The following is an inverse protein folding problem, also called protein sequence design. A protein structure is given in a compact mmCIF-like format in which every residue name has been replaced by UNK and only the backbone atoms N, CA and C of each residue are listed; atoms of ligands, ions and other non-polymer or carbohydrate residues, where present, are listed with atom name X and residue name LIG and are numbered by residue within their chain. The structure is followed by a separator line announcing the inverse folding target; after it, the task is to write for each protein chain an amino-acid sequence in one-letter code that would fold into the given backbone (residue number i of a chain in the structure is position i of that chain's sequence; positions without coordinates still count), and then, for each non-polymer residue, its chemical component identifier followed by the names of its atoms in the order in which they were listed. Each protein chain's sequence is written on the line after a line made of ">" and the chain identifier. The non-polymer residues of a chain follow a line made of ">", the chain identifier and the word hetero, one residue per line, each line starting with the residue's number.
data_IF_795194332268
#
_entry.id   IF_795194332268
#
_cell.length_a   1.000
_cell.length_b   1.000
_cell.length_c   1.000
_cell.angle_alpha   90.00
_cell.angle_beta   90.00
_cell.angle_gamma   90.00
#
_symmetry.space_group_name_H-M   'P 1'
#
loop_
_entity.id
_entity.type
_entity.pdbx_description
1 polymer ?
#
# COMPACT_ATOMS: atom_id res chain seq x y z
N UNK A 1 0.98 1.85 -57.87
CA UNK A 1 0.33 1.21 -56.63
C UNK A 1 0.88 1.16 -55.21
N UNK A 2 0.89 1.71 -54.78
CA UNK A 2 1.86 2.05 -53.12
C UNK A 2 1.17 1.09 -51.84
N UNK A 3 1.40 -0.24 -51.52
CA UNK A 3 0.50 -0.72 -50.69
C UNK A 3 1.04 -0.08 -49.36
N UNK A 4 0.25 1.01 -49.02
CA UNK A 4 0.09 0.94 -47.42
C UNK A 4 -0.58 0.04 -46.83
N UNK A 5 0.74 -0.81 -45.95
CA UNK A 5 0.24 -1.99 -45.48
C UNK A 5 0.06 -0.76 -43.78
N UNK A 6 -1.33 -1.27 -43.25
CA UNK A 6 -1.91 -1.07 -42.14
C UNK A 6 -0.91 -1.88 -40.81
N UNK A 7 -0.40 -1.37 -40.36
CA UNK A 7 0.26 -1.74 -39.04
C UNK A 7 -1.39 -2.55 -38.14
N UNK A 8 -1.82 -2.73 -38.34
CA UNK A 8 -2.92 -3.30 -37.08
C UNK A 8 -2.03 -3.50 -35.79
N UNK A 9 -2.05 -2.44 -34.90
CA UNK A 9 -1.26 -2.49 -33.34
C UNK A 9 -2.04 -3.99 -32.87
N UNK A 10 -1.75 -4.85 -32.94
CA UNK A 10 -2.51 -6.13 -31.89
C UNK A 10 -2.50 -5.57 -30.78
N UNK A 11 -3.28 -4.74 -29.93
CA UNK A 11 -3.15 -4.27 -28.12
C UNK A 11 -3.32 -5.51 -27.73
N UNK A 12 -2.61 -6.16 -26.85
CA UNK A 12 -2.73 -7.08 -26.04
C UNK A 12 -3.92 -7.08 -24.91
N UNK A 13 -4.63 -8.00 -24.96
CA UNK A 13 -5.91 -7.86 -23.80
C UNK A 13 -5.43 -8.30 -22.51
N UNK A 14 -4.03 -8.63 -22.50
CA UNK A 14 -3.82 -9.19 -21.33
C UNK A 14 -3.12 -7.78 -20.20
N UNK A 15 -3.25 -8.19 -19.15
CA UNK A 15 -3.45 -7.59 -18.06
C UNK A 15 -2.07 -7.21 -17.61
N UNK A 16 -1.21 -6.48 -17.20
CA UNK A 16 0.20 -6.86 -16.73
C UNK A 16 0.05 -7.59 -15.52
N UNK A 17 1.12 -8.27 -15.81
CA UNK A 17 1.39 -9.58 -14.26
C UNK A 17 1.65 -8.84 -13.23
N UNK A 18 1.20 -9.33 -11.59
CA UNK A 18 0.83 -8.83 -10.62
C UNK A 18 1.56 -9.33 -9.36
N UNK A 19 2.42 -9.21 -8.40
CA UNK A 19 2.55 -10.28 -7.31
C UNK A 19 1.58 -9.26 -6.13
N UNK A 20 0.96 -10.06 -5.28
CA UNK A 20 0.90 -9.57 -4.32
C UNK A 20 1.31 -9.70 -2.89
N UNK A 21 2.17 -8.94 -2.38
CA UNK A 21 2.48 -9.10 -0.93
C UNK A 21 2.00 -8.72 0.43
N UNK A 22 2.56 -9.73 1.61
CA UNK A 22 1.40 -9.76 2.65
C UNK A 22 2.23 -9.83 3.53
N UNK A 23 2.91 -8.63 4.50
CA UNK A 23 3.54 -9.03 5.60
C UNK A 23 2.43 -9.62 6.63
N UNK A 24 2.97 -10.09 7.40
CA UNK A 24 2.13 -11.04 8.50
C UNK A 24 3.00 -10.84 10.02
N UNK A 25 2.35 -10.95 11.01
CA UNK A 25 2.84 -10.80 12.22
C UNK A 25 2.26 -11.23 13.04
N UNK A 26 2.00 -12.70 13.83
CA UNK A 26 0.92 -13.47 14.70
C UNK A 26 -0.30 -12.71 14.70
N UNK A 27 -1.21 -13.13 13.28
CA UNK A 27 -2.18 -13.26 12.18
C UNK A 27 -2.61 -14.28 11.86
N UNK A 28 -3.05 -14.95 12.86
CA UNK A 28 -3.78 -16.27 12.62
C UNK A 28 -5.20 -16.60 12.32
N UNK A 29 -5.58 -15.85 12.92
CA UNK A 29 -6.74 -15.73 13.03
C UNK A 29 -7.46 -14.59 12.03
N UNK A 30 -7.03 -13.92 11.32
CA UNK A 30 -6.77 -12.20 10.59
C UNK A 30 -6.38 -13.23 9.00
N UNK A 31 -5.55 -13.79 8.51
CA UNK A 31 -4.94 -13.80 7.77
C UNK A 31 -5.70 -14.48 6.82
N UNK A 32 -6.10 -15.78 6.78
CA UNK A 32 -7.06 -16.15 6.14
C UNK A 32 -8.11 -15.47 5.12
N UNK A 33 -8.38 -14.24 5.86
CA UNK A 33 -9.86 -13.90 4.94
C UNK A 33 -9.23 -12.47 3.89
N UNK A 34 -7.43 -12.03 4.46
CA UNK A 34 -7.05 -11.53 3.76
C UNK A 34 -6.40 -12.30 2.21
N UNK A 35 -6.31 -13.30 2.85
CA UNK A 35 -5.41 -14.73 1.25
C UNK A 35 -7.31 -14.58 0.76
N UNK A 36 -8.16 -15.03 1.16
CA UNK A 36 -9.61 -15.21 0.56
C UNK A 36 -10.07 -14.16 -0.40
N UNK A 37 -9.99 -12.91 0.01
CA UNK A 37 -9.93 -11.60 -0.77
C UNK A 37 -9.11 -11.72 -2.15
N UNK A 38 -7.72 -12.01 -2.04
CA UNK A 38 -6.97 -12.12 -3.47
C UNK A 38 -7.14 -13.03 -4.06
N UNK A 39 -7.59 -14.12 -3.42
CA UNK A 39 -8.29 -15.66 -4.47
C UNK A 39 -9.10 -14.94 -5.07
N UNK A 40 -10.14 -14.34 -4.28
CA UNK A 40 -11.22 -13.77 -5.03
C UNK A 40 -10.94 -13.02 -6.23
N UNK A 41 -10.43 -12.14 -6.60
CA UNK A 41 -9.56 -11.25 -7.07
C UNK A 41 -10.37 -11.44 -8.96
N UNK A 42 -10.96 -10.40 -9.83
CA UNK A 42 -11.92 -11.22 -10.86
C UNK A 42 -9.87 -11.22 -11.88
N UNK A 43 -9.12 -10.22 -11.82
CA UNK A 43 -8.29 -10.47 -12.46
C UNK A 43 -7.12 -11.12 -11.22
N UNK A 44 -6.51 -12.62 -11.65
CA UNK A 44 -5.81 -13.27 -10.57
C UNK A 44 -4.36 -13.21 -10.24
N UNK A 45 -4.22 -13.00 -9.20
CA UNK A 45 -2.63 -12.34 -9.43
C UNK A 45 -1.67 -13.65 -9.74
N UNK A 46 -0.68 -13.11 -10.25
CA UNK A 46 0.69 -14.56 -10.95
C UNK A 46 1.59 -15.22 -9.54
N UNK A 47 1.41 -13.73 -8.34
CA UNK A 47 2.52 -14.32 -7.36
C UNK A 47 1.74 -14.06 -6.02
N UNK A 48 1.91 -14.58 -5.13
CA UNK A 48 1.26 -14.14 -3.92
C UNK A 48 2.34 -14.41 -2.63
N UNK A 49 3.20 -13.51 -2.68
CA UNK A 49 4.17 -13.81 -2.01
C UNK A 49 3.57 -12.97 0.00
N UNK A 50 3.89 -14.23 0.88
CA UNK A 50 3.33 -14.09 2.03
C UNK A 50 4.55 -14.07 2.98
N UNK A 51 4.53 -13.16 4.17
CA UNK A 51 6.17 -12.66 4.38
C UNK A 51 5.81 -13.03 5.92
N UNK A 52 5.93 -13.78 6.51
CA UNK A 52 6.13 -14.02 8.45
C UNK A 52 7.22 -13.58 8.79
N UNK A 53 6.83 -12.45 9.45
CA UNK A 53 7.85 -11.66 10.62
C UNK A 53 8.17 -12.16 11.90
N UNK A 54 8.91 -13.46 11.84
CA UNK A 54 9.20 -13.92 12.86
C UNK A 54 7.76 -14.52 14.04
N UNK A 55 6.30 -14.91 13.56
CA UNK A 55 5.30 -14.54 14.15
C UNK A 55 5.56 -15.40 15.93
N UNK A 56 6.19 -16.43 16.14
CA UNK A 56 6.30 -17.58 17.03
C UNK A 56 5.10 -17.59 17.79
N UNK A 57 4.26 -18.17 16.71
CA UNK A 57 2.14 -18.46 16.95
C UNK A 57 2.41 -19.39 16.03
N UNK A 58 0.88 -19.99 15.63
CA UNK A 58 0.49 -20.76 14.59
C UNK A 58 -0.14 -19.98 13.62
N UNK A 59 1.17 -18.91 13.38
CA UNK A 59 0.97 -18.00 12.12
C UNK A 59 1.30 -19.27 10.60
N UNK A 60 2.73 -19.63 11.39
CA UNK A 60 3.75 -20.41 10.17
C UNK A 60 3.19 -21.46 9.44
N UNK A 61 2.78 -22.30 10.63
CA UNK A 61 2.29 -23.65 10.65
C UNK A 61 0.30 -23.29 9.63
N UNK A 62 0.12 -22.16 9.89
CA UNK A 62 -0.98 -22.30 9.01
C UNK A 62 -0.97 -21.39 7.35
N UNK A 63 0.52 -20.71 7.53
CA UNK A 63 0.70 -20.26 5.99
C UNK A 63 0.81 -21.48 5.65
N UNK A 64 1.63 -22.30 5.41
CA UNK A 64 2.37 -23.33 4.75
C UNK A 64 1.22 -24.17 4.75
N UNK A 65 0.00 -24.71 5.12
CA UNK A 65 -1.69 -25.31 4.99
C UNK A 65 -2.03 -24.36 3.98
N UNK A 66 -2.04 -23.30 4.00
CA UNK A 66 -2.63 -22.07 2.55
C UNK A 66 -1.52 -22.64 1.65
N UNK A 67 -0.21 -22.23 1.44
CA UNK A 67 0.40 -22.51 0.80
C UNK A 67 0.16 -23.83 -0.52
N UNK A 68 0.26 -24.99 0.56
CA UNK A 68 -0.25 -26.78 -0.36
C UNK A 68 -1.30 -26.66 -1.14
N UNK A 69 -2.37 -25.53 -0.66
CA UNK A 69 -3.77 -25.43 -1.37
C UNK A 69 -3.56 -24.93 -3.26
N UNK A 70 -2.90 -23.48 -3.07
CA UNK A 70 -2.76 -22.91 -3.78
C UNK A 70 -1.36 -22.41 -4.46
N UNK A 71 -0.72 -22.97 -5.60
CA UNK A 71 0.77 -22.80 -5.99
C UNK A 71 1.16 -21.46 -6.10
N UNK A 72 0.41 -20.35 -6.39
CA UNK A 72 0.85 -18.92 -6.24
C UNK A 72 1.40 -18.37 -4.90
N UNK A 73 0.77 -19.63 -4.28
CA UNK A 73 1.02 -19.07 -2.60
C UNK A 73 2.77 -18.73 -1.95
N UNK A 74 3.44 -18.17 -1.59
CA UNK A 74 5.14 -18.70 -1.45
C UNK A 74 5.12 -17.59 0.00
N UNK A 75 5.39 -18.67 0.99
CA UNK A 75 5.79 -18.67 2.06
C UNK A 75 7.06 -18.08 2.35
N UNK A 76 7.85 -17.08 2.82
CA UNK A 76 9.01 -16.79 2.96
C UNK A 76 8.74 -15.84 4.72
N UNK A 77 9.84 -16.84 5.35
CA UNK A 77 9.91 -16.43 7.17
C UNK A 77 11.03 -15.50 7.29
N UNK A 78 11.24 -14.60 7.63
CA UNK A 78 12.35 -13.86 9.08
C UNK A 78 12.75 -14.34 9.84
N UNK A 79 14.29 -14.40 10.39
CA UNK A 79 14.32 -15.31 11.67
C UNK A 79 13.99 -14.61 12.99
N UNK A 80 14.09 -12.95 12.60
CA UNK A 80 13.71 -12.28 13.69
C UNK A 80 12.63 -10.71 12.80
N UNK A 81 11.52 -10.68 13.93
CA UNK A 81 11.18 -9.42 14.18
C UNK A 81 11.87 -8.23 13.43
N UNK A 82 11.42 -7.88 11.74
CA UNK A 82 12.44 -7.02 11.18
C UNK A 82 11.62 -5.66 10.76
N UNK A 83 10.14 -6.14 11.67
CA UNK A 83 8.63 -4.60 10.76
C UNK A 83 8.48 -4.90 9.74
N UNK A 84 6.78 -4.91 9.17
CA UNK A 84 6.15 -4.75 8.34
C UNK A 84 7.07 -3.39 7.08
N UNK A 85 7.79 -2.76 7.39
CA UNK A 85 8.52 -2.08 5.84
C UNK A 85 9.19 -3.27 4.93
N UNK A 86 10.42 -3.24 6.20
CA UNK A 86 11.56 -4.64 5.66
C UNK A 86 10.99 -5.69 5.10
N UNK A 87 9.53 -6.63 5.83
CA UNK A 87 8.99 -7.09 5.13
C UNK A 87 8.44 -7.21 3.82
N UNK A 88 7.69 -5.93 3.89
CA UNK A 88 7.28 -5.74 2.54
C UNK A 88 8.56 -5.59 1.59
N UNK A 89 9.33 -4.88 1.87
CA UNK A 89 11.31 -5.09 0.69
C UNK A 89 11.39 -6.67 0.78
N UNK A 90 11.18 -7.48 1.59
CA UNK A 90 11.61 -8.63 1.25
C UNK A 90 10.48 -9.81 0.27
N UNK A 91 9.77 -9.12 0.41
CA UNK A 91 8.42 -9.45 -0.43
C UNK A 91 8.58 -8.95 -2.10
N UNK A 92 8.89 -7.72 -1.73
CA UNK A 92 8.98 -6.83 -2.98
C UNK A 92 10.29 -7.31 -4.10
N UNK A 93 11.68 -7.60 -3.67
CA UNK A 93 12.81 -8.15 -4.00
C UNK A 93 12.59 -9.34 -4.68
N UNK A 94 11.87 -10.37 -3.66
CA UNK A 94 11.12 -11.37 -4.22
C UNK A 94 10.53 -11.72 -5.20
N UNK A 95 9.49 -10.95 -5.82
CA UNK A 95 9.01 -11.14 -6.90
C UNK A 95 8.78 -10.51 -7.92
N UNK A 96 8.65 -11.30 -9.12
CA UNK A 96 9.04 -11.57 -10.74
C UNK A 96 8.06 -11.20 -11.47
N UNK A 97 6.76 -10.53 -10.98
CA UNK A 97 6.04 -9.58 -12.24
C UNK A 97 6.32 -8.58 -12.41
N UNK A 98 5.67 -7.27 -13.65
CA UNK A 98 5.32 -6.04 -13.80
C UNK A 98 5.06 -5.42 -12.85
N UNK A 99 3.86 -5.50 -11.77
CA UNK A 99 3.70 -4.91 -11.04
C UNK A 99 3.73 -5.67 -9.61
N UNK A 100 3.57 -4.89 -8.48
CA UNK A 100 3.67 -5.16 -6.83
C UNK A 100 2.17 -4.84 -6.57
N UNK A 101 1.33 -5.41 -5.41
CA UNK A 101 0.08 -4.93 -4.60
C UNK A 101 1.03 -5.33 -3.15
N UNK A 102 0.48 -4.64 -2.61
CA UNK A 102 0.41 -4.82 -1.38
C UNK A 102 -0.94 -4.98 -0.36
N UNK A 103 -0.87 -5.58 0.54
CA UNK A 103 -2.01 -5.91 1.41
C UNK A 103 -1.81 -6.36 3.05
N UNK A 104 -2.49 -5.52 3.91
CA UNK A 104 -1.98 -6.28 5.31
C UNK A 104 -3.11 -7.26 5.77
N UNK A 105 -2.01 -7.95 6.36
CA UNK A 105 -2.71 -9.39 6.78
C UNK A 105 -4.20 -9.55 7.74
N UNK A 106 -4.70 -8.25 7.77
CA UNK A 106 -5.92 -8.30 8.92
C UNK A 106 -7.12 -7.07 8.02
N UNK A 107 -6.83 -6.95 6.50
CA UNK A 107 -7.34 -6.24 5.61
C UNK A 107 -7.99 -7.30 4.63
N UNK A 108 -8.57 -6.33 3.56
CA UNK A 108 -9.56 -7.18 2.46
C UNK A 108 -9.63 -6.39 1.60
N UNK A 109 -9.29 -6.95 0.07
CA UNK A 109 -9.93 -6.20 -0.98
C UNK A 109 -11.29 -6.74 -1.78
N UNK A 110 -11.91 -5.54 -2.36
CA UNK A 110 -13.01 -5.83 -3.18
C UNK A 110 -12.20 -6.97 -4.64
N UNK A 111 -13.62 -7.81 -5.10
CA UNK A 111 -12.73 -8.97 -6.06
C UNK A 111 -12.11 -7.77 -7.45
N UNK A 112 -12.85 -6.35 -7.40
CA UNK A 112 -12.56 -5.97 -8.97
C UNK A 112 -11.09 -4.60 -8.52
N UNK A 113 -10.73 -4.98 -7.30
CA UNK A 113 -9.16 -4.65 -7.17
C UNK A 113 -8.16 -4.52 -8.44
N UNK A 114 -7.42 -5.91 -8.38
CA UNK A 114 -6.38 -6.01 -9.39
C UNK A 114 -6.69 -5.65 -10.85
N UNK A 115 -7.71 -6.14 -11.08
CA UNK A 115 -8.56 -5.54 -12.83
C UNK A 115 -8.60 -4.28 -12.92
N UNK A 116 -9.36 -3.62 -11.95
CA UNK A 116 -9.37 -2.00 -12.28
C UNK A 116 -8.24 -0.85 -12.11
N UNK A 117 -6.91 -1.51 -10.90
CA UNK A 117 -6.07 -1.46 -10.78
C UNK A 117 -4.71 -1.99 -12.22
N UNK A 118 -4.86 -2.63 -12.47
CA UNK A 118 -3.84 -3.07 -13.20
C UNK A 118 -4.20 -2.60 -14.99
N UNK A 119 -5.04 -2.36 -15.06
CA UNK A 119 -6.09 -1.54 -16.50
C UNK A 119 -5.35 -0.68 -16.13
N UNK A 120 -5.82 0.44 -15.02
CA UNK A 120 -5.07 2.13 -15.05
C UNK A 120 -3.65 2.02 -15.38
N UNK A 121 -3.01 0.49 -15.12
CA UNK A 121 -1.59 0.76 -14.68
C UNK A 121 -1.24 0.53 -16.40
N UNK A 122 -1.78 -0.39 -17.17
CA UNK A 122 -1.78 -0.35 -18.45
C UNK A 122 -1.96 0.49 -19.40
N UNK A 123 -3.11 1.32 -19.22
CA UNK A 123 -3.64 2.26 -20.26
C UNK A 123 -2.75 3.54 -19.67
N UNK A 124 -1.93 3.59 -18.40
CA UNK A 124 -0.68 5.04 -18.01
C UNK A 124 0.46 4.50 -18.24
N UNK A 125 0.90 3.98 -18.93
CA UNK A 125 2.30 3.54 -18.80
C UNK A 125 3.41 4.43 -18.10
N UNK A 126 3.13 5.95 -18.34
CA UNK A 126 4.10 6.68 -17.61
C UNK A 126 4.40 6.59 -15.70
N UNK A 127 2.88 6.20 -15.31
CA UNK A 127 2.14 5.88 -14.49
C UNK A 127 3.21 4.74 -13.65
N UNK A 128 3.75 5.22 -12.01
CA UNK A 128 4.65 4.36 -11.54
C UNK A 128 3.81 3.47 -10.01
N UNK A 129 2.91 4.14 -10.20
CA UNK A 129 2.05 3.72 -8.64
C UNK A 129 0.64 4.44 -8.92
N UNK A 130 -0.14 3.52 -8.50
CA UNK A 130 -1.96 4.21 -8.12
C UNK A 130 -1.78 3.38 -7.02
N UNK A 131 -3.12 4.11 -6.16
CA UNK A 131 -3.97 3.64 -5.18
C UNK A 131 -5.30 3.71 -5.53
N UNK A 132 -6.27 3.57 -4.78
CA UNK A 132 -7.54 3.04 -4.39
C UNK A 132 -7.71 4.19 -3.06
N UNK A 133 -9.44 3.98 -2.92
CA UNK A 133 -10.08 4.81 -1.95
C UNK A 133 -10.26 3.71 -1.27
N UNK A 134 -10.28 3.38 0.57
CA UNK A 134 -10.41 2.55 1.22
C UNK A 134 -11.82 2.59 1.66
N UNK A 135 -12.74 2.32 2.72
CA UNK A 135 -13.75 1.66 3.16
C UNK A 135 -13.54 0.85 4.61
N UNK A 136 -13.71 1.12 5.61
CA UNK A 136 -14.20 0.81 7.11
C UNK A 136 -15.37 -0.62 6.54
N UNK A 137 -14.95 -1.57 6.83
CA UNK A 137 -15.91 -2.97 7.01
C UNK A 137 -17.40 -2.79 7.38
N UNK A 138 -17.36 -2.02 8.92
CA UNK A 138 -18.78 -1.25 8.91
C UNK A 138 -19.81 -0.46 9.29
N UNK A 139 -19.03 0.49 7.64
CA UNK A 139 -19.38 1.61 6.88
C UNK A 139 -19.85 1.16 5.64
N UNK A 140 -21.31 1.44 5.12
CA UNK A 140 -21.59 1.91 4.19
C UNK A 140 -21.06 2.89 3.51
N UNK A 141 -20.50 2.43 2.34
CA UNK A 141 -20.37 3.22 1.55
C UNK A 141 -20.58 3.66 0.21
N UNK A 142 -21.09 5.25 0.40
CA UNK A 142 -22.62 5.95 -0.65
C UNK A 142 -21.01 6.52 -1.56
N UNK A 143 -20.55 5.90 -2.89
CA UNK A 143 -20.36 6.55 -3.97
C UNK A 143 -21.39 7.39 -4.56
N UNK A 144 -20.67 9.20 -4.42
CA UNK A 144 -21.36 9.84 -5.47
C UNK A 144 -20.57 9.96 -6.42
N UNK A 145 -21.28 9.77 -7.76
CA UNK A 145 -20.61 9.50 -9.19
C UNK A 145 -19.17 10.18 -8.98
N UNK A 146 -18.54 9.46 -9.74
CA UNK A 146 -16.77 9.64 -9.03
C UNK A 146 -15.97 9.64 -10.31
N UNK A 147 -15.28 11.15 -10.68
CA UNK A 147 -14.20 11.23 -11.55
C UNK A 147 -13.24 9.83 -11.54
N UNK A 148 -13.16 9.35 -12.87
CA UNK A 148 -12.10 8.36 -12.45
C UNK A 148 -10.74 8.06 -11.49
N UNK A 149 -9.99 9.19 -11.67
CA UNK A 149 -8.93 9.23 -11.03
C UNK A 149 -8.39 10.72 -10.22
N UNK A 150 -8.29 10.78 -9.33
CA UNK A 150 -7.03 12.33 -9.02
C UNK A 150 -5.88 12.31 -8.95
N UNK A 151 -5.08 13.08 -8.93
CA UNK A 151 -3.39 13.03 -9.12
C UNK A 151 -3.21 13.61 -8.37
N UNK A 152 -2.20 13.53 -7.29
CA UNK A 152 -1.25 14.16 -5.99
C UNK A 152 0.18 14.16 -6.41
N UNK A 153 0.51 15.18 -6.52
CA UNK A 153 1.77 15.70 -6.35
C UNK A 153 2.50 15.67 -4.73
N UNK A 154 4.18 15.71 -4.95
CA UNK A 154 4.62 15.56 -3.51
C UNK A 154 3.87 16.70 -2.41
N UNK A 155 3.43 18.22 -3.00
CA UNK A 155 2.75 18.91 -2.28
C UNK A 155 1.56 18.23 -1.54
N UNK A 156 0.60 17.94 -2.38
CA UNK A 156 -0.30 17.28 -1.89
C UNK A 156 -0.25 16.30 -0.57
N UNK A 157 1.03 15.73 -0.93
CA UNK A 157 1.67 14.71 0.87
C UNK A 157 1.72 15.38 2.20
N UNK A 158 2.14 16.48 1.72
CA UNK A 158 2.84 17.39 2.99
C UNK A 158 1.67 17.85 3.85
N UNK A 159 0.21 18.05 3.27
CA UNK A 159 -1.00 18.11 3.79
C UNK A 159 -1.86 16.82 4.86
N UNK A 160 -1.27 15.62 3.89
CA UNK A 160 -1.91 14.32 4.57
C UNK A 160 -1.52 13.28 3.54
N UNK A 161 -1.14 12.13 3.93
CA UNK A 161 -1.15 10.86 3.45
C UNK A 161 -2.35 10.52 2.59
N UNK A 162 -2.17 10.01 1.51
CA UNK A 162 -3.73 9.83 0.36
C UNK A 162 -3.69 8.98 0.35
N UNK A 163 -2.74 7.95 0.81
CA UNK A 163 -2.67 6.39 0.44
C UNK A 163 -2.59 5.38 1.78
N UNK A 164 -3.62 4.35 2.02
CA UNK A 164 -2.89 3.31 3.53
C UNK A 164 -2.56 2.33 2.08
N UNK A 165 -1.39 1.69 2.84
CA UNK A 165 -0.38 0.78 2.13
C UNK A 165 -1.33 -0.51 1.71
N UNK A 166 -2.53 -0.88 1.97
CA UNK A 166 -3.49 -2.04 1.03
C UNK A 166 -4.22 -1.50 0.01
N UNK A 167 -4.25 -0.31 -0.03
CA UNK A 167 -4.82 0.28 -1.49
C UNK A 167 -3.89 0.65 -2.53
N UNK A 168 -2.76 -0.09 -2.54
CA UNK A 168 -1.41 0.60 -3.30
C UNK A 168 -1.14 -0.80 -4.39
N UNK A 169 -1.02 -0.16 -5.90
CA UNK A 169 -0.12 -1.19 -6.93
C UNK A 169 1.17 0.01 -7.31
N UNK A 170 2.24 -0.70 -7.58
CA UNK A 170 3.15 -0.16 -7.66
C UNK A 170 3.91 -0.68 -8.97
N UNK A 171 4.46 -0.18 -10.35
CA UNK A 171 5.56 -0.70 -10.54
C UNK A 171 6.85 -1.57 -10.03
N UNK A 172 7.49 -2.45 -10.05
CA UNK A 172 8.10 -3.55 -9.62
C UNK A 172 9.37 -2.98 -9.40
N UNK A 173 9.58 -1.99 -10.60
CA UNK A 173 11.44 -2.06 -10.94
C UNK A 173 11.80 -0.74 -11.10
N UNK A 174 10.76 0.11 -9.85
CA UNK A 174 11.26 1.04 -9.39
C UNK A 174 12.14 1.51 -8.23
N UNK A 175 13.26 2.14 -7.84
CA UNK A 175 14.10 1.71 -7.20
C UNK A 175 14.07 2.39 -5.28
N UNK A 176 12.66 2.94 -5.39
CA UNK A 176 12.20 3.33 -4.10
C UNK A 176 11.35 2.03 -3.20
N UNK A 177 11.94 1.92 -2.29
CA UNK A 177 11.63 0.76 -0.76
C UNK A 177 11.48 1.13 0.15
N UNK A 178 10.86 0.77 0.96
CA UNK A 178 9.86 1.79 2.08
C UNK A 178 11.39 1.12 3.11
N UNK A 179 11.69 1.97 3.80
CA UNK A 179 12.34 2.91 4.61
C UNK A 179 12.54 2.07 5.92
N UNK A 180 14.20 1.55 6.19
CA UNK A 180 14.36 0.19 6.71
C UNK A 180 14.56 1.02 8.08
N UNK A 181 14.84 1.70 8.81
CA UNK A 181 14.70 2.46 9.74
C UNK A 181 13.46 3.32 10.58
N UNK A 182 12.38 3.38 9.74
CA UNK A 182 11.06 3.64 9.88
C UNK A 182 10.47 2.70 10.35
N UNK A 183 9.87 2.50 11.50
CA UNK A 183 8.69 1.49 12.21
C UNK A 183 7.76 1.76 11.39
N UNK A 184 7.33 2.88 11.58
CA UNK A 184 6.12 4.30 11.42
C UNK A 184 5.84 5.09 10.40
N UNK A 185 4.74 5.31 9.92
CA UNK A 185 5.10 6.29 8.72
C UNK A 185 6.15 5.67 7.44
N UNK A 186 6.47 4.52 7.16
CA UNK A 186 7.52 4.51 6.38
C UNK A 186 6.67 4.17 4.81
N UNK A 187 5.26 3.81 4.78
CA UNK A 187 4.83 3.98 3.77
C UNK A 187 4.33 5.53 3.49
N UNK A 188 4.34 6.46 4.31
CA UNK A 188 4.28 7.71 3.96
C UNK A 188 5.25 8.38 3.19
N UNK A 189 6.69 7.83 3.86
CA UNK A 189 7.71 8.56 3.06
C UNK A 189 8.19 7.77 1.88
N UNK A 190 7.81 6.74 1.76
CA UNK A 190 7.69 5.82 0.17
C UNK A 190 6.87 6.80 -0.71
N UNK A 191 5.87 7.25 0.14
CA UNK A 191 4.75 7.76 -1.27
C UNK A 191 5.12 9.13 -1.99
N UNK A 192 5.78 9.81 -1.14
CA UNK A 192 6.37 11.26 -1.01
C UNK A 192 7.84 11.22 -1.63
N UNK A 193 8.26 10.30 -1.94
CA UNK A 193 9.94 10.08 -2.65
C UNK A 193 9.60 9.79 -4.08
N UNK A 194 8.28 9.04 -4.00
CA UNK A 194 7.48 7.87 -5.05
C UNK A 194 7.17 9.45 -5.76
N UNK A 195 6.10 10.34 -5.46
CA UNK A 195 5.60 11.40 -6.07
C UNK A 195 6.53 12.72 -6.18
N UNK A 196 7.55 12.67 -5.59
CA UNK A 196 8.62 13.78 -5.54
C UNK A 196 9.68 13.10 -7.00
N UNK A 197 9.95 12.30 -6.80
CA UNK A 197 10.95 12.15 -7.98
C UNK A 197 9.99 11.47 -9.25
N UNK A 198 8.95 10.89 -9.24
CA UNK A 198 8.26 10.72 -10.45
C UNK A 198 6.96 11.91 -11.22
N UNK A 199 7.15 12.85 -10.01
CA UNK A 199 6.30 13.90 -10.46
C UNK A 199 4.61 13.82 -10.15
N UNK A 200 4.08 13.05 -9.96
CA UNK A 200 2.85 12.54 -9.43
C UNK A 200 2.34 11.22 -9.43
N UNK A 201 1.18 10.92 -8.64
CA UNK A 201 0.76 9.53 -8.53
C UNK A 201 -0.86 9.68 -8.36
N UNK A 202 -1.11 8.26 -9.02
CA UNK A 202 -2.80 8.45 -9.40
C UNK A 202 -3.46 7.81 -8.53
N UNK A 203 -4.59 8.55 -7.51
CA UNK A 203 -5.88 7.21 -7.05
C UNK A 203 -6.61 7.17 -7.69
N UNK A 204 -7.33 6.08 -7.57
CA UNK A 204 -8.25 6.08 -8.44
C UNK A 204 -9.79 5.81 -7.34
N UNK A 205 -10.90 6.64 -7.69
CA UNK A 205 -11.52 7.11 -7.16
C UNK A 205 -12.75 6.17 -6.07
N UNK A 206 -12.56 4.75 -6.55
CA UNK A 206 -13.34 3.63 -6.18
C UNK A 206 -12.70 2.96 -4.88
N UNK A 207 -13.88 2.73 -3.93
CA UNK A 207 -13.24 2.05 -2.37
C UNK A 207 -12.94 0.71 -2.73
N UNK A 208 -11.94 -0.22 -3.16
CA UNK A 208 -11.55 -1.10 -3.53
C UNK A 208 -10.69 -1.84 -2.49
N UNK A 209 -10.45 -1.64 -1.33
CA UNK A 209 -9.88 -1.57 -0.43
C UNK A 209 -10.77 -1.59 1.01
N UNK A 210 -10.56 -2.84 1.66
CA UNK A 210 -11.55 -2.94 2.86
C UNK A 210 -10.50 -2.76 4.30
N UNK A 211 -10.89 -1.90 4.88
CA UNK A 211 -10.07 -1.88 6.18
C UNK A 211 -10.79 -2.24 7.65
N UNK A 212 -10.61 -3.65 8.13
CA UNK A 212 -11.44 -3.95 9.17
C UNK A 212 -10.40 -3.53 10.53
N UNK A 213 -10.19 -2.65 10.68
CA UNK A 213 -9.75 -1.79 11.86
C UNK A 213 -9.78 -0.35 11.61
N UNK A 214 -9.80 0.60 12.54
CA UNK A 214 -10.15 1.64 12.38
C UNK A 214 -8.74 2.61 12.22
N UNK A 215 -8.54 3.34 11.37
CA UNK A 215 -7.13 3.85 10.95
C UNK A 215 -6.43 4.35 12.44
N UNK A 216 -7.29 4.97 13.22
CA UNK A 216 -6.34 5.17 14.87
C UNK A 216 -6.65 4.81 15.53
N UNK A 217 -5.70 4.02 16.86
CA UNK A 217 -6.58 3.55 18.19
C UNK A 217 -6.79 2.95 18.41
N UNK A 218 -6.60 1.44 18.17
CA UNK A 218 -7.26 -0.04 17.62
C UNK A 218 -6.54 -1.36 17.85
N UNK A 219 -4.84 -0.45 18.62
CA UNK A 219 -3.69 -1.63 18.42
C UNK A 219 -3.46 -1.94 17.33
N UNK A 220 -2.09 -2.55 17.52
CA UNK A 220 -0.86 -3.00 15.93
C UNK A 220 -0.27 -0.92 16.21
N UNK A 221 0.66 -1.57 15.41
CA UNK A 221 1.17 0.04 14.76
C UNK A 221 0.67 1.08 14.76
N UNK A 222 -0.87 1.50 13.94
CA UNK A 222 -0.90 2.79 14.28
C UNK A 222 -1.76 2.79 15.18
N UNK A 223 -1.60 1.81 16.72
CA UNK A 223 -2.49 2.26 17.95
C UNK A 223 -1.40 3.17 18.85
N UNK A 224 -0.35 3.25 18.39
CA UNK A 224 0.77 4.80 18.87
C UNK A 224 0.50 5.95 18.45
N UNK A 225 -0.08 6.58 18.99
CA UNK A 225 -0.38 7.76 18.16
C UNK A 225 0.78 8.97 18.04
N UNK A 226 1.88 8.68 19.29
CA UNK A 226 3.10 9.56 19.06
C UNK A 226 4.42 8.96 18.41
N UNK A 227 4.01 7.56 18.36
CA UNK A 227 5.57 6.91 17.13
C UNK A 227 5.06 7.40 15.86
N UNK A 228 3.64 7.29 15.69
CA UNK A 228 3.18 7.73 14.41
C UNK A 228 3.55 9.10 14.20
N UNK A 229 3.28 10.04 14.67
CA UNK A 229 3.48 11.61 14.70
C UNK A 229 4.95 11.67 14.74
N UNK A 230 6.01 11.05 15.43
CA UNK A 230 7.68 11.54 14.93
C UNK A 230 8.05 10.49 13.70
N UNK A 231 7.13 9.64 13.66
CA UNK A 231 7.47 9.04 11.98
C UNK A 231 7.38 9.94 10.99
N UNK A 232 5.94 10.65 10.90
CA UNK A 232 5.59 11.63 10.15
C UNK A 232 6.88 12.78 10.37
N UNK A 233 7.25 13.24 11.52
CA UNK A 233 8.26 14.64 11.17
C UNK A 233 9.35 13.84 10.71
N UNK A 234 9.60 12.42 11.16
CA UNK A 234 11.27 12.01 10.49
C UNK A 234 11.33 12.09 9.20
N UNK A 235 9.70 11.50 8.21
CA UNK A 235 9.16 11.52 7.19
C UNK A 235 9.44 12.67 6.65
N UNK A 236 9.33 13.64 6.81
CA UNK A 236 9.25 14.97 6.41
C UNK A 236 10.70 15.43 6.39
N UNK A 237 11.71 15.13 7.34
CA UNK A 237 13.28 15.40 7.52
C UNK A 237 13.63 14.70 6.21
N UNK A 238 13.55 13.60 6.11
CA UNK A 238 13.96 12.71 4.96
C UNK A 238 13.49 13.46 3.93
N UNK A 239 12.49 13.89 3.59
CA UNK A 239 12.18 14.68 2.02
C UNK A 239 13.16 15.71 2.19
N UNK A 240 13.36 16.45 2.74
CA UNK A 240 14.23 17.83 3.28
C UNK A 240 15.46 17.55 3.01
N UNK A 241 15.93 16.48 3.37
CA UNK A 241 17.60 15.84 3.59
C UNK A 241 17.83 15.53 2.06
N UNK A 242 17.02 14.82 1.57
CA UNK A 242 17.27 14.24 -0.03
C UNK A 242 16.68 15.46 -1.07
N UNK A 243 16.86 16.69 -0.59
CA UNK A 243 16.42 18.42 -0.91
C UNK A 243 14.98 18.33 -1.95
N UNK A 244 14.21 17.52 -1.98
CA UNK A 244 12.71 17.91 -2.51
C UNK A 244 12.46 18.63 -1.83
N UNK A 245 12.33 19.31 -0.60
CA UNK A 245 11.62 20.56 -0.06
C UNK A 245 12.11 21.48 0.50
N UNK A 246 12.23 23.02 0.08
CA UNK A 246 13.05 23.71 1.45
C UNK A 246 12.89 23.75 3.07
N UNK A 247 13.63 24.60 3.90
CA UNK A 247 13.78 24.67 5.35
C UNK A 247 12.21 25.04 5.10
N UNK A 248 11.69 26.31 4.91
CA UNK A 248 10.39 27.22 5.47
C UNK A 248 9.70 25.71 4.65
N UNK A 249 9.04 24.89 3.80
CA UNK A 249 8.12 24.02 3.41
C UNK A 249 8.30 22.95 4.85
N UNK A 250 9.27 22.99 5.21
CA UNK A 250 9.75 21.96 5.91
C UNK A 250 9.25 22.27 7.68
N UNK A 251 9.19 23.34 7.83
CA UNK A 251 9.03 23.98 9.01
C UNK A 251 7.24 24.06 8.71
N UNK A 252 6.72 24.52 7.98
CA UNK A 252 5.02 25.06 7.68
C UNK A 252 4.79 23.43 7.89
N UNK A 253 5.46 22.25 7.33
CA UNK A 253 4.31 21.06 7.35
C UNK A 253 4.81 20.05 8.48
N UNK A 254 5.86 20.57 9.24
CA UNK A 254 5.72 19.89 10.64
C UNK A 254 4.82 20.53 11.34
N UNK A 255 4.90 21.95 11.53
CA UNK A 255 3.66 22.81 12.20
C UNK A 255 2.24 22.21 11.88
N UNK A 256 2.09 21.91 10.41
CA UNK A 256 0.81 21.64 10.22
C UNK A 256 0.06 19.92 10.80
N UNK A 257 1.43 18.83 10.96
CA UNK A 257 1.80 17.98 11.31
C UNK A 257 1.48 17.82 12.97
N UNK A 258 1.84 18.44 13.52
CA UNK A 258 1.61 18.91 14.98
C UNK A 258 0.11 19.51 15.19
N UNK A 259 0.06 20.18 14.68
CA UNK A 259 -1.51 20.41 14.59
C UNK A 259 -2.64 19.00 14.71
N UNK A 260 -2.50 18.43 13.61
CA UNK A 260 -3.04 17.61 13.49
C UNK A 260 -3.16 16.37 14.36
N UNK A 261 -1.91 16.14 15.11
CA UNK A 261 -1.69 15.31 16.06
C UNK A 261 -2.56 15.94 17.48
N UNK A 262 -1.97 17.17 18.30
CA UNK A 262 -2.87 18.06 18.79
C UNK A 262 -4.26 17.43 19.30
N UNK A 263 -5.08 17.70 17.55
CA UNK A 263 -6.40 17.71 17.37
C UNK A 263 -7.23 16.36 17.44
N UNK A 264 -5.90 15.09 17.74
CA UNK A 264 -6.42 14.14 17.07
C UNK A 264 -6.26 13.32 19.19
N UNK A 265 -5.57 13.89 19.77
CA UNK A 265 -5.49 13.84 21.16
C UNK A 265 -6.86 13.60 21.94
N UNK A 266 -8.15 14.73 21.98
CA UNK A 266 -9.15 14.47 22.75
C UNK A 266 -9.78 13.22 22.09
N UNK A 267 -10.07 13.06 20.63
CA UNK A 267 -10.57 11.49 20.05
C UNK A 267 -10.16 10.82 20.70
N UNK A 268 -8.80 10.40 21.28
CA UNK A 268 -8.19 8.96 21.75
C UNK A 268 -8.80 9.02 23.07
N UNK A 269 -8.96 9.91 23.92
CA UNK A 269 -9.43 10.37 25.06
C UNK A 269 -10.34 9.77 25.40
N UNK A 270 -11.33 10.21 24.67
CA UNK A 270 -12.83 9.72 24.35
C UNK A 270 -13.14 8.23 23.70
N UNK A 271 -12.19 7.44 23.34
CA UNK A 271 -12.82 6.54 23.04
C UNK A 271 -11.99 4.67 23.91
N UNK A 272 -10.81 5.88 24.53
CA UNK A 272 -10.68 5.23 26.05
C UNK A 272 -11.30 4.98 27.77
N UNK A 273 -11.67 5.58 27.08
CA UNK A 273 -13.09 5.25 28.43
C UNK A 273 -14.14 4.88 28.01
#
# INVERSE_FOLDING_TARGET
>A
MSNIGTLLMVVSTDLPSVTVIIPTFRSADVIKRALDSVLAQTHQPDEIIVVDDASGDQTPELLHQLAATDSRIRVLENELNIGPGRSRNRGWDAAKTELVAFLDADDSWDPAKLEVQCRWMKDNPREVLCGTLHRLSWKSFYSKSVSAASTFTLRSFLIKNRFSTPSVVVRRNIVERFDQELRHSEDYLLWMTIAARYGSVSRINQPLTVLHKPVYGSGGLSGNMLSMYLGEVRALQTIRQENYIGVFTLVVAALWSTAKFLKRIPTALLRAM
#
